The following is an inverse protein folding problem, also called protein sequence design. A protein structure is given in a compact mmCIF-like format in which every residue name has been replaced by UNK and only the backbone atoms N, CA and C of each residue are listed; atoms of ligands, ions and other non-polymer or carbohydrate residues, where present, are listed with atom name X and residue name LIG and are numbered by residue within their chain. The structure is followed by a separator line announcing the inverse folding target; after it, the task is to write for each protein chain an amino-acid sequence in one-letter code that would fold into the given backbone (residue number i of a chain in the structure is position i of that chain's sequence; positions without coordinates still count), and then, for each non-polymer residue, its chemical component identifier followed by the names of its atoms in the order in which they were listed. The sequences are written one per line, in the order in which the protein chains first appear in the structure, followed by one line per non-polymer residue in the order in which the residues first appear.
data_IF_681760090753
#
_entry.id   IF_681760090753
#
_cell.length_a   1.000
_cell.length_b   1.000
_cell.length_c   1.000
_cell.angle_alpha   90.00
_cell.angle_beta   90.00
_cell.angle_gamma   90.00
#
_symmetry.space_group_name_H-M   'P 1'
#
loop_
_entity.id
_entity.type
_entity.pdbx_description
1 polymer ?
#
# COMPACT_ATOMS: atom_id res chain seq x y z
N UNK A 1 0.50 -22.15 4.41
CA UNK A 1 0.60 -20.86 3.59
C UNK A 1 -0.42 -20.76 2.92
N UNK A 2 -0.49 -19.71 2.84
CA UNK A 2 -2.11 -18.75 2.54
C UNK A 2 -1.76 -17.42 1.94
N UNK A 3 -2.20 -17.41 0.77
CA UNK A 3 -2.42 -15.96 -0.26
C UNK A 3 -3.69 -15.50 0.33
N UNK A 4 -3.66 -14.28 0.85
CA UNK A 4 -4.61 -13.15 1.07
C UNK A 4 -5.00 -12.48 -0.53
N UNK A 5 -6.35 -12.38 -0.86
CA UNK A 5 -6.38 -11.91 -1.91
C UNK A 5 -8.30 -11.43 -1.18
N UNK A 6 -8.40 -10.72 -0.14
CA UNK A 6 -9.64 -10.36 0.67
C UNK A 6 -10.30 -9.55 -0.56
N UNK A 7 -10.11 -8.51 -1.31
CA UNK A 7 -11.39 -8.03 -1.70
C UNK A 7 -11.39 -8.72 -3.73
N UNK A 8 -10.79 -9.26 -3.87
CA UNK A 8 -11.22 -9.78 -5.13
C UNK A 8 -11.86 -11.63 -5.19
N UNK A 9 -12.42 -11.75 -4.00
CA UNK A 9 -11.86 -13.24 -3.34
C UNK A 9 -13.73 -14.12 -4.19
N UNK A 10 -14.68 -13.26 -4.36
CA UNK A 10 -15.99 -13.78 -5.13
C UNK A 10 -16.76 -12.66 -5.12
N UNK A 11 -17.41 -13.01 -6.27
CA UNK A 11 -18.76 -12.10 -6.61
C UNK A 11 -19.92 -13.93 -6.35
N UNK A 12 -19.50 -15.15 -6.32
CA UNK A 12 -20.41 -16.10 -6.38
C UNK A 12 -21.90 -15.88 -5.90
N UNK A 13 -22.56 -16.82 -6.30
CA UNK A 13 -24.53 -16.12 -5.38
C UNK A 13 -24.45 -16.56 -3.97
N UNK A 14 -23.46 -17.28 -3.49
CA UNK A 14 -23.53 -17.42 -1.79
C UNK A 14 -23.03 -16.50 -1.66
N UNK A 15 -21.77 -15.37 -1.76
CA UNK A 15 -21.14 -14.55 -0.95
C UNK A 15 -22.23 -13.23 -1.72
N UNK A 16 -22.52 -13.03 -2.94
CA UNK A 16 -23.83 -12.16 -2.76
C UNK A 16 -24.64 -12.17 -1.46
N UNK A 17 -25.16 -13.17 -1.08
CA UNK A 17 -26.54 -13.64 -0.46
C UNK A 17 -26.04 -13.47 0.77
N UNK A 18 -24.81 -13.94 1.20
CA UNK A 18 -23.88 -13.38 2.67
C UNK A 18 -24.21 -11.92 3.02
N UNK A 19 -23.54 -11.30 1.59
CA UNK A 19 -23.93 -9.56 2.07
C UNK A 19 -24.92 -9.07 2.20
N UNK A 20 -26.04 -9.37 1.18
CA UNK A 20 -27.50 -9.03 1.14
C UNK A 20 -27.69 -9.11 2.68
N UNK A 21 -27.38 -10.25 2.98
CA UNK A 21 -27.61 -10.91 4.75
C UNK A 21 -27.30 -10.10 5.88
N UNK A 22 -25.96 -9.65 5.32
CA UNK A 22 -25.49 -8.55 6.59
C UNK A 22 -25.71 -7.18 6.38
N UNK A 23 -25.50 -6.86 5.04
CA UNK A 23 -25.59 -5.32 4.81
C UNK A 23 -27.40 -4.62 4.38
N UNK A 24 -28.27 -5.68 4.47
CA UNK A 24 -29.79 -5.49 3.90
C UNK A 24 -29.84 -4.81 3.02
N UNK A 25 -28.94 -4.84 1.98
CA UNK A 25 -29.40 -4.96 0.90
C UNK A 25 -28.36 -5.73 -0.46
N UNK A 26 -28.71 -5.61 -1.75
CA UNK A 26 -27.78 -6.11 -2.59
C UNK A 26 -27.15 -5.78 -3.00
N UNK A 27 -25.76 -6.48 -3.36
CA UNK A 27 -25.04 -5.36 -4.19
C UNK A 27 -25.13 -5.91 -5.79
N UNK A 28 -24.76 -4.61 -6.01
CA UNK A 28 -24.80 -4.86 -7.89
C UNK A 28 -23.57 -4.26 -8.56
N UNK A 29 -23.26 -4.70 -9.60
CA UNK A 29 -22.04 -4.38 -10.68
C UNK A 29 -21.73 -3.41 -10.91
N UNK A 30 -22.80 -2.00 -10.92
CA UNK A 30 -22.91 -0.63 -11.02
C UNK A 30 -22.08 -0.15 -9.85
N UNK A 31 -22.20 -0.62 -8.87
CA UNK A 31 -21.37 0.03 -7.81
C UNK A 31 -19.83 -0.41 -7.87
N UNK A 32 -19.42 -1.18 -8.25
CA UNK A 32 -18.14 -1.27 -9.00
C UNK A 32 -17.52 -0.30 -10.46
N UNK A 33 -18.64 -1.05 -10.96
CA UNK A 33 -18.53 -0.37 -12.35
C UNK A 33 -18.99 1.27 -12.77
N UNK A 34 -18.18 2.14 -11.93
CA UNK A 34 -18.82 3.96 -11.99
C UNK A 34 -18.61 3.89 -13.63
N UNK A 35 -19.83 5.16 -13.68
CA UNK A 35 -19.87 5.76 -15.07
C UNK A 35 -18.76 6.07 -16.38
N UNK A 36 -18.54 5.20 -16.67
CA UNK A 36 -17.17 4.94 -17.54
C UNK A 36 -15.96 4.81 -17.25
N UNK A 37 -15.94 4.40 -16.16
CA UNK A 37 -14.93 3.82 -15.63
C UNK A 37 -14.49 2.47 -15.44
N UNK A 38 -13.90 1.57 -15.90
CA UNK A 38 -13.87 -0.28 -15.40
C UNK A 38 -13.70 -0.74 -14.52
N UNK A 39 -12.81 0.24 -13.45
CA UNK A 39 -12.40 0.02 -11.94
C UNK A 39 -12.09 1.50 -11.55
N UNK A 40 -12.26 1.17 -9.94
CA UNK A 40 -12.10 2.17 -9.49
C UNK A 40 -10.72 2.46 -8.77
N UNK A 41 -10.19 2.23 -9.07
CA UNK A 41 -8.70 2.66 -9.02
C UNK A 41 -7.79 4.04 -9.26
N UNK A 42 -8.92 4.54 -10.16
CA UNK A 42 -8.27 5.62 -10.14
C UNK A 42 -9.72 6.84 -9.76
N UNK A 43 -10.74 6.61 -8.52
CA UNK A 43 -11.25 7.03 -8.24
C UNK A 43 -11.49 7.01 -6.75
N UNK A 44 -12.42 7.30 -5.15
CA UNK A 44 -12.84 7.11 -4.13
C UNK A 44 -14.01 6.26 -4.01
N UNK A 45 -13.67 4.80 -4.08
CA UNK A 45 -14.88 4.07 -4.63
C UNK A 45 -16.42 4.03 -3.91
N UNK A 46 -17.41 4.01 -4.17
CA UNK A 46 -18.66 3.97 -3.49
C UNK A 46 -18.62 3.36 -2.34
N UNK A 47 -19.40 4.20 -1.40
CA UNK A 47 -19.83 3.52 0.14
C UNK A 47 -20.68 2.16 -0.24
N UNK A 48 -21.44 1.35 -1.09
CA UNK A 48 -21.65 -0.13 -1.01
C UNK A 48 -20.40 -0.56 -1.57
N UNK A 49 -19.56 -0.33 -2.39
CA UNK A 49 -18.30 -1.12 -2.99
C UNK A 49 -17.42 -1.69 -1.29
N UNK A 50 -17.35 -0.10 -0.63
CA UNK A 50 -16.43 -0.30 0.73
C UNK A 50 -17.64 -1.30 1.38
N UNK A 51 -18.86 -1.13 1.45
CA UNK A 51 -19.31 -2.08 2.56
C UNK A 51 -18.83 -3.72 1.84
N UNK A 52 -18.89 -3.81 0.67
CA UNK A 52 -18.87 -5.12 0.45
C UNK A 52 -17.03 -5.54 0.25
N UNK A 53 -16.49 -4.71 -0.17
CA UNK A 53 -15.01 -5.25 0.23
C UNK A 53 -14.87 -5.11 1.45
N UNK A 54 -15.51 -5.04 2.92
CA UNK A 54 -15.37 -4.74 4.32
C UNK A 54 -15.96 -5.99 4.95
N UNK A 55 -17.21 -6.57 4.34
CA UNK A 55 -17.46 -7.81 4.21
C UNK A 55 -16.67 -8.76 3.61
N UNK A 56 -16.06 -9.13 2.63
CA UNK A 56 -15.13 -9.69 1.79
C UNK A 56 -13.88 -10.02 2.58
N UNK A 57 -13.11 -8.85 3.41
CA UNK A 57 -12.04 -8.97 4.16
C UNK A 57 -12.61 -9.53 5.54
N UNK A 58 -13.47 -9.75 5.93
CA UNK A 58 -14.49 -9.90 7.22
C UNK A 58 -14.10 -11.37 6.99
N UNK A 59 -14.74 -11.95 5.79
CA UNK A 59 -15.14 -13.63 5.75
C UNK A 59 -13.85 -14.03 4.81
N UNK A 60 -12.80 -13.46 3.95
CA UNK A 60 -11.50 -13.86 4.46
C UNK A 60 -10.59 -14.55 5.77
N UNK A 61 -11.08 -13.03 6.95
CA UNK A 61 -10.06 -12.89 7.71
C UNK A 61 -10.56 -13.92 8.91
N UNK A 62 -11.97 -14.49 8.63
CA UNK A 62 -12.38 -15.82 9.23
C UNK A 62 -11.87 -16.66 8.68
N UNK A 63 -11.69 -17.07 7.99
CA UNK A 63 -11.05 -18.70 7.18
C UNK A 63 -10.22 -18.83 7.36
N UNK A 64 -9.19 -17.57 6.92
CA UNK A 64 -8.14 -17.35 7.19
C UNK A 64 -7.38 -17.46 8.90
N UNK A 65 -7.90 -17.04 10.00
CA UNK A 65 -8.17 -17.73 11.28
C UNK A 65 -8.44 -19.04 11.85
N UNK A 66 -9.71 -19.25 11.02
CA UNK A 66 -9.69 -21.11 11.05
C UNK A 66 -8.24 -21.80 10.86
N UNK A 67 -7.56 -21.74 9.75
CA UNK A 67 -6.55 -22.41 9.30
C UNK A 67 -5.40 -21.73 10.15
N UNK A 68 -5.18 -21.12 10.98
CA UNK A 68 -3.82 -19.79 12.20
C UNK A 68 -4.31 -21.01 13.05
N UNK A 69 -5.81 -21.33 13.89
CA UNK A 69 -6.09 -21.50 14.90
C UNK A 69 -5.67 -23.24 14.65
N UNK A 70 -6.01 -23.67 13.80
CA UNK A 70 -5.53 -25.42 13.55
C UNK A 70 -3.94 -25.22 13.96
N UNK A 71 -3.33 -24.47 13.00
CA UNK A 71 -1.94 -24.83 13.13
C UNK A 71 -1.06 -24.62 14.20
N UNK A 72 -1.94 -23.62 15.19
CA UNK A 72 -1.39 -23.60 16.58
C UNK A 72 -1.90 -24.68 17.55
N UNK A 73 -3.16 -25.26 17.10
CA UNK A 73 -3.34 -26.77 17.88
C UNK A 73 -2.07 -27.51 17.70
N UNK A 74 -1.43 -27.64 16.68
CA UNK A 74 -0.21 -28.40 16.83
C UNK A 74 0.82 -28.42 17.14
N UNK A 75 0.88 -27.04 17.28
CA UNK A 75 2.26 -26.04 17.86
C UNK A 75 2.95 -25.60 17.17
N UNK A 76 2.74 -25.32 16.07
CA UNK A 76 3.23 -24.64 14.53
C UNK A 76 2.56 -23.25 14.27
N UNK A 77 3.63 -22.57 14.07
CA UNK A 77 3.41 -21.28 13.49
C UNK A 77 3.17 -21.01 12.35
N UNK A 78 2.15 -20.02 11.98
CA UNK A 78 1.52 -19.85 10.89
C UNK A 78 2.07 -18.43 10.22
N UNK A 79 2.34 -18.55 8.43
CA UNK A 79 2.83 -17.61 7.92
C UNK A 79 1.37 -17.39 6.71
N UNK A 80 1.83 -16.18 6.56
CA UNK A 80 0.51 -15.67 5.39
C UNK A 80 1.76 -14.97 4.77
N UNK A 81 1.72 -15.32 3.27
CA UNK A 81 2.24 -14.89 1.72
C UNK A 81 1.26 -13.89 1.30
N UNK A 82 2.09 -12.32 1.64
CA UNK A 82 1.33 -11.05 0.75
C UNK A 82 1.91 -11.29 -1.00
N UNK A 83 0.75 -11.29 -1.59
CA UNK A 83 0.91 -10.89 -3.25
C UNK A 83 1.67 -9.85 -3.11
N UNK A 84 2.48 -9.22 -4.64
CA UNK A 84 3.50 -8.28 -4.27
C UNK A 84 2.58 -7.32 -4.69
N UNK A 85 1.10 -6.46 -4.70
CA UNK A 85 0.25 -5.64 -4.84
C UNK A 85 -0.44 -5.55 -3.68
N UNK A 86 -0.29 -6.41 -2.72
CA UNK A 86 -1.14 -6.62 -1.28
C UNK A 86 -0.35 -6.08 -0.57
N UNK A 87 1.04 -6.06 -0.47
CA UNK A 87 1.70 -5.68 1.06
C UNK A 87 1.38 -4.54 1.76
N UNK A 88 1.00 -3.41 1.00
CA UNK A 88 0.70 -2.42 1.74
C UNK A 88 -1.13 -1.80 2.14
N UNK A 89 -1.89 -3.03 1.51
CA UNK A 89 -3.12 -2.83 1.92
C UNK A 89 -3.83 -4.15 3.10
N UNK A 90 -3.81 -5.25 2.94
CA UNK A 90 -4.84 -6.05 4.08
C UNK A 90 -3.74 -5.71 5.13
N UNK A 91 -2.60 -5.77 5.64
CA UNK A 91 -1.61 -5.98 6.43
C UNK A 91 -2.13 -4.71 7.76
N UNK A 92 -2.58 -3.85 7.13
CA UNK A 92 -3.10 -2.16 7.72
C UNK A 92 -4.80 -2.14 7.58
N UNK A 93 -5.77 -3.03 7.72
CA UNK A 93 -6.85 -2.95 8.11
C UNK A 93 -7.22 -4.34 9.21
N UNK A 94 -8.16 -4.16 10.10
CA UNK A 94 -8.55 -4.07 11.32
C UNK A 94 -8.53 -5.49 11.28
N UNK A 95 -9.30 -5.99 10.26
CA UNK A 95 -9.47 -7.36 10.08
C UNK A 95 -8.55 -8.35 10.26
N UNK A 96 -7.03 -7.63 9.45
CA UNK A 96 -6.15 -8.60 9.47
C UNK A 96 -5.02 -9.00 10.98
N UNK A 97 -5.35 -7.98 11.84
CA UNK A 97 -5.42 -8.20 13.48
C UNK A 97 -5.85 -9.06 14.38
N UNK A 98 -6.99 -9.73 14.20
CA UNK A 98 -7.81 -10.93 14.08
C UNK A 98 -7.06 -12.13 13.64
N UNK A 99 -6.62 -11.95 12.76
CA UNK A 99 -6.08 -13.76 11.78
C UNK A 99 -4.92 -14.59 13.51
N UNK A 100 -4.29 -13.32 13.87
CA UNK A 100 -3.37 -14.38 14.54
C UNK A 100 -1.88 -15.01 14.14
N UNK A 101 -1.74 -14.01 12.89
CA UNK A 101 -0.51 -14.88 12.36
C UNK A 101 1.09 -14.74 13.20
N UNK A 102 1.79 -15.30 13.05
CA UNK A 102 3.05 -15.16 13.89
C UNK A 102 3.86 -14.58 12.68
N UNK A 103 3.59 -14.84 11.07
CA UNK A 103 4.66 -13.91 9.92
C UNK A 103 3.88 -13.79 9.26
N UNK A 104 4.25 -12.84 8.77
CA UNK A 104 4.09 -12.26 7.14
C UNK A 104 5.19 -12.08 6.50
N UNK A 105 4.78 -12.76 5.01
CA UNK A 105 6.27 -13.03 3.52
C UNK A 105 5.71 -11.78 2.95
N UNK A 106 6.26 -10.68 2.25
CA UNK A 106 6.00 -10.21 1.23
C UNK A 106 7.55 -9.78 0.04
N UNK A 107 6.91 -9.50 -1.17
CA UNK A 107 8.25 -9.87 -1.94
C UNK A 107 8.73 -8.25 -2.01
N UNK A 108 10.14 -8.19 -1.98
CA UNK A 108 11.26 -7.33 -2.06
C UNK A 108 11.88 -7.14 -2.99
N UNK A 109 11.35 -5.86 -3.47
CA UNK A 109 11.92 -5.45 -4.93
C UNK A 109 12.74 -4.03 -4.75
N UNK A 110 12.42 -3.68 -4.09
CA UNK A 110 12.73 -2.39 -3.53
C UNK A 110 12.43 -1.41 -1.98
N UNK A 111 13.09 -0.16 -1.73
CA UNK A 111 12.92 0.43 -0.57
C UNK A 111 11.60 0.55 -0.25
N UNK A 112 10.54 0.87 -0.95
CA UNK A 112 9.29 1.30 -0.86
C UNK A 112 8.52 -0.56 -0.17
N UNK A 113 8.79 -1.32 -1.09
CA UNK A 113 8.32 -2.48 -0.48
C UNK A 113 8.54 -3.07 0.41
N UNK A 114 10.09 -3.23 0.96
CA UNK A 114 10.74 -3.63 2.07
C UNK A 114 9.94 -2.37 3.52
N UNK A 115 10.40 -1.18 3.24
CA UNK A 115 9.36 -0.17 4.30
C UNK A 115 7.87 -0.84 4.37
N UNK A 116 7.33 -1.18 3.55
CA UNK A 116 5.58 -1.62 3.58
C UNK A 116 5.73 -2.38 4.65
N UNK A 117 6.30 -3.71 4.24
CA UNK A 117 6.57 -5.07 4.87
C UNK A 117 6.90 -4.66 6.36
N UNK A 118 8.22 -3.84 6.58
CA UNK A 118 8.65 -3.58 7.71
C UNK A 118 7.64 -2.98 8.95
N UNK A 119 6.61 -1.92 8.03
CA UNK A 119 5.65 -1.26 8.81
C UNK A 119 4.29 -2.30 9.27
N UNK A 120 3.93 -3.23 8.95
CA UNK A 120 3.28 -4.46 9.13
C UNK A 120 3.00 -4.79 10.35
N UNK A 121 2.30 -4.73 11.43
CA UNK A 121 2.06 -4.91 12.73
C UNK A 121 1.28 -5.75 13.43
N UNK A 122 1.42 -6.43 14.62
CA UNK A 122 0.90 -7.64 14.66
C UNK A 122 1.01 -9.02 14.08
N UNK A 123 2.37 -9.17 14.37
CA UNK A 123 3.05 -10.29 13.76
C UNK A 123 3.98 -10.26 14.58
N UNK A 124 4.73 -11.61 14.62
CA UNK A 124 6.03 -11.64 15.65
C UNK A 124 7.29 -11.32 14.74
N UNK A 125 6.77 -11.72 12.96
CA UNK A 125 7.65 -11.49 12.36
C UNK A 125 7.77 -10.72 10.97
N UNK A 126 8.22 -10.26 10.71
CA UNK A 126 7.88 -9.54 8.97
C UNK A 126 9.29 -10.30 8.10
N UNK A 127 8.85 -11.03 7.10
CA UNK A 127 9.63 -11.63 5.88
C UNK A 127 9.64 -10.67 4.42
N UNK A 128 10.98 -11.01 3.84
CA UNK A 128 11.36 -10.32 2.41
C UNK A 128 11.70 -11.72 2.00
N UNK A 129 10.74 -11.75 1.12
CA UNK A 129 11.05 -12.54 -0.27
C UNK A 129 11.46 -11.96 -1.57
N UNK A 130 13.27 -12.24 -1.39
CA UNK A 130 14.35 -11.37 -2.11
C UNK A 130 13.70 -12.38 -3.71
N UNK A 131 13.33 -11.38 -4.86
CA UNK A 131 12.99 -12.47 -5.99
C UNK A 131 13.33 -11.25 -7.31
N UNK A 132 13.61 -11.51 -7.78
CA UNK A 132 14.11 -10.71 -9.26
C UNK A 132 12.53 -10.93 -9.54
N UNK A 133 11.91 -9.94 -10.66
CA UNK A 133 10.34 -10.17 -10.61
C UNK A 133 9.76 -11.27 -11.51
N UNK A 134 9.42 -11.79 -12.14
CA UNK A 134 8.99 -12.98 -12.37
C UNK A 134 9.92 -14.28 -13.00
N UNK A 135 9.88 -15.21 -12.64
CA UNK A 135 10.72 -16.23 -12.52
C UNK A 135 10.91 -16.71 -14.10
N UNK A 136 10.09 -16.93 -14.87
CA UNK A 136 9.69 -17.12 -16.08
C UNK A 136 10.25 -15.86 -17.03
N UNK A 137 10.44 -15.12 -16.76
CA UNK A 137 10.96 -13.56 -17.49
C UNK A 137 12.52 -14.04 -16.81
N UNK A 138 12.84 -13.68 -15.78
CA UNK A 138 14.20 -13.55 -15.74
C UNK A 138 15.03 -14.76 -15.21
N UNK A 139 14.79 -16.21 -15.03
CA UNK A 139 15.43 -17.27 -15.22
C UNK A 139 15.36 -18.15 -16.44
N UNK A 140 15.40 -17.43 -17.64
CA UNK A 140 15.53 -18.19 -19.11
C UNK A 140 16.52 -18.09 -19.73
N UNK A 141 17.08 -18.53 -20.82
CA UNK A 141 18.03 -17.90 -21.52
C UNK A 141 18.29 -16.78 -22.12
N UNK A 142 19.07 -16.03 -21.86
CA UNK A 142 19.62 -14.48 -22.19
C UNK A 142 18.78 -13.54 -20.89
N UNK A 143 18.60 -14.18 -19.51
CA UNK A 143 18.23 -13.56 -18.56
C UNK A 143 19.33 -13.17 -18.11
N UNK A 144 19.37 -12.22 -16.98
CA UNK A 144 20.08 -12.21 -15.93
C UNK A 144 19.58 -12.05 -14.39
N UNK A 145 19.12 -12.82 -13.73
CA UNK A 145 18.90 -12.43 -12.54
C UNK A 145 19.73 -12.38 -11.45
N UNK A 146 21.04 -11.99 -11.52
CA UNK A 146 22.58 -11.56 -10.88
C UNK A 146 22.32 -10.16 -10.93
N UNK A 147 22.14 -9.71 -12.28
CA UNK A 147 21.54 -8.25 -12.40
C UNK A 147 20.53 -7.36 -12.10
N UNK A 148 19.06 -8.18 -11.97
CA UNK A 148 18.15 -7.51 -11.47
C UNK A 148 18.22 -7.50 -10.10
N UNK A 149 18.73 -8.43 -9.30
CA UNK A 149 19.04 -8.45 -7.44
C UNK A 149 19.82 -7.63 -7.24
N UNK A 150 21.01 -7.29 -8.03
CA UNK A 150 21.35 -6.28 -7.36
C UNK A 150 21.16 -5.11 -7.47
N UNK A 151 19.85 -4.93 -8.71
CA UNK A 151 19.37 -3.73 -8.49
C UNK A 151 18.79 -3.46 -7.62
N UNK A 152 17.85 -4.47 -7.38
CA UNK A 152 17.07 -4.72 -6.28
C UNK A 152 17.62 -4.35 -4.86
N UNK A 153 18.29 -4.76 -4.50
CA UNK A 153 18.92 -5.02 -3.45
C UNK A 153 19.91 -3.43 -2.71
N UNK A 154 20.21 -2.95 -4.01
CA UNK A 154 21.11 -1.78 -3.47
C UNK A 154 19.66 -0.45 -3.55
N UNK A 155 18.75 -0.89 -4.04
CA UNK A 155 17.14 0.07 -3.20
C UNK A 155 16.84 -0.31 -2.07
N UNK A 156 16.61 -1.77 -1.57
CA UNK A 156 16.45 -2.25 -0.53
C UNK A 156 16.67 -1.98 0.56
N UNK A 157 18.14 -2.13 0.39
CA UNK A 157 18.94 -2.06 1.70
C UNK A 157 19.06 -0.89 2.31
N UNK A 158 18.27 0.47 1.61
CA UNK A 158 18.37 1.27 2.31
C UNK A 158 17.38 1.40 3.21
N UNK A 159 16.13 1.10 3.22
CA UNK A 159 14.94 1.15 4.28
C UNK A 159 15.53 0.32 5.47
N UNK A 160 16.58 -0.54 5.54
CA UNK A 160 16.60 -1.52 6.60
C UNK A 160 17.28 -0.99 7.70
N UNK A 161 18.11 -0.14 7.77
CA UNK A 161 18.80 1.05 8.66
C UNK A 161 17.63 1.95 9.16
N UNK A 162 16.39 1.78 8.07
CA UNK A 162 15.48 2.66 9.30
C UNK A 162 14.51 1.95 10.04
N UNK A 163 13.98 0.77 9.52
CA UNK A 163 13.10 -0.03 10.10
C UNK A 163 13.35 -1.44 9.35
N UNK A 164 13.98 -2.57 9.94
CA UNK A 164 14.09 -3.80 9.56
C UNK A 164 13.18 -4.83 9.07
N UNK A 165 13.17 -5.53 8.34
CA UNK A 165 12.68 -6.55 8.47
C UNK A 165 13.21 -7.94 9.07
N UNK A 166 12.52 -8.65 9.88
CA UNK A 166 13.32 -9.96 10.80
C UNK A 166 13.56 -10.62 9.66
N UNK A 167 13.44 -11.01 8.78
CA UNK A 167 14.06 -12.25 7.97
C UNK A 167 14.22 -11.94 5.83
N UNK A 168 15.19 -12.55 5.91
CA UNK A 168 15.01 -12.38 4.20
C UNK A 168 15.56 -13.32 3.63
N UNK A 169 14.97 -13.57 2.64
CA UNK A 169 15.93 -14.78 1.43
C UNK A 169 15.21 -14.81 0.27
N UNK A 170 15.50 -15.92 -0.60
CA UNK A 170 15.45 -16.02 -1.86
C UNK A 170 13.57 -16.58 -1.53
N UNK A 171 12.65 -16.07 -2.32
CA UNK A 171 11.83 -16.81 -2.44
C UNK A 171 11.03 -17.19 -4.04
N UNK A 172 10.91 -18.40 -4.46
CA UNK A 172 10.41 -18.92 -5.88
C UNK A 172 11.17 -20.73 -5.95
N UNK A 173 10.63 -20.75 -7.29
CA UNK A 173 10.85 -21.65 -7.94
C UNK A 173 12.49 -22.11 -8.06
N UNK A 174 12.82 -22.98 -6.35
CA UNK A 174 14.35 -23.23 -6.43
C UNK A 174 14.96 -23.68 -7.92
N UNK A 175 14.14 -24.91 -8.55
CA UNK A 175 14.50 -25.56 -10.01
C UNK A 175 15.03 -24.27 -10.91
N UNK A 176 14.53 -23.43 -10.93
CA UNK A 176 14.70 -22.51 -12.10
C UNK A 176 15.81 -22.04 -11.25
N UNK A 177 16.40 -21.96 -10.58
CA UNK A 177 17.89 -21.32 -10.03
C UNK A 177 18.98 -21.87 -9.96
N UNK A 178 18.78 -23.50 -10.44
CA UNK A 178 20.04 -24.21 -10.38
C UNK A 178 20.19 -23.74 -11.97
N UNK A 179 19.72 -23.19 -12.81
CA UNK A 179 20.86 -22.97 -14.06
C UNK A 179 21.72 -21.70 -13.60
N UNK A 180 21.15 -21.11 -12.76
CA UNK A 180 22.16 -19.91 -12.56
C UNK A 180 22.52 -20.07 -10.95
N UNK A 181 23.73 -20.90 -10.87
CA UNK A 181 24.64 -20.50 -10.01
C UNK A 181 25.18 -19.77 -9.25
N UNK A 182 25.43 -18.34 -10.15
CA UNK A 182 26.20 -17.21 -9.43
C UNK A 182 24.71 -16.53 -9.32
N UNK A 183 23.64 -16.66 -9.31
CA UNK A 183 22.48 -15.94 -8.60
C UNK A 183 22.57 -16.47 -7.08
N UNK A 184 22.45 -17.91 -7.00
CA UNK A 184 22.49 -18.50 -5.44
C UNK A 184 23.81 -18.04 -4.89
N UNK A 185 24.35 -17.98 -5.19
CA UNK A 185 26.15 -17.09 -4.84
C UNK A 185 25.51 -15.87 -4.49
N UNK A 186 25.62 -14.92 -5.35
CA UNK A 186 24.46 -13.51 -5.00
C UNK A 186 23.43 -13.48 -4.20
N UNK A 187 22.79 -14.69 -3.66
CA UNK A 187 21.72 -14.76 -2.76
C UNK A 187 22.11 -14.60 -1.27
N UNK A 188 23.43 -15.92 -1.27
CA UNK A 188 23.98 -16.13 -0.36
C UNK A 188 24.72 -14.91 0.57
N UNK A 189 25.48 -14.60 0.01
CA UNK A 189 26.03 -12.93 -0.31
C UNK A 189 25.41 -12.00 0.30
N UNK A 190 24.18 -11.67 -0.17
CA UNK A 190 23.37 -10.64 0.16
C UNK A 190 22.33 -11.06 1.52
N UNK A 191 22.23 -12.23 1.61
CA UNK A 191 21.56 -12.96 3.00
C UNK A 191 22.59 -12.64 3.78
N UNK A 192 24.06 -12.60 4.02
CA UNK A 192 25.45 -12.16 4.86
C UNK A 192 25.73 -10.63 5.18
N UNK A 193 24.91 -10.22 4.35
CA UNK A 193 25.26 -8.75 4.34
C UNK A 193 23.75 -8.21 5.14
N UNK A 194 22.92 -8.80 4.87
CA UNK A 194 21.29 -8.55 5.76
C UNK A 194 21.71 -9.21 7.19
N UNK A 195 22.26 -10.17 7.31
CA UNK A 195 22.62 -10.34 9.09
C UNK A 195 23.38 -9.67 9.81
N UNK A 196 24.36 -9.16 8.82
CA UNK A 196 25.27 -7.88 9.49
C UNK A 196 24.56 -6.67 9.76
N UNK A 197 23.64 -5.97 8.77
CA UNK A 197 22.87 -4.83 8.83
C UNK A 197 21.48 -5.01 9.79
N UNK A 198 20.89 -6.70 9.84
CA UNK A 198 19.95 -6.64 10.81
C UNK A 198 20.97 -6.75 12.46
N UNK A 199 21.84 -7.63 12.44
CA UNK A 199 22.70 -7.28 14.15
C UNK A 199 22.47 -6.20 14.57
N UNK A 200 23.32 -5.43 13.29
CA UNK A 200 23.48 -3.92 13.79
C UNK A 200 22.40 -2.95 14.33
N UNK A 201 21.43 -3.36 13.50
CA UNK A 201 20.42 -1.81 13.37
C UNK A 201 19.30 -2.90 14.60
N UNK A 202 19.15 -3.88 15.12
CA UNK A 202 17.89 -4.33 15.56
C UNK A 202 18.36 -3.76 17.02
N UNK A 203 17.23 -3.13 17.81
CA UNK A 203 16.93 -2.72 18.57
C UNK A 203 17.30 -1.48 18.88
N UNK A 204 17.99 -1.09 17.73
CA UNK A 204 18.44 0.75 17.61
C UNK A 204 17.25 1.29 17.48
N UNK A 205 16.68 2.44 17.61
CA UNK A 205 15.97 3.18 17.25
C UNK A 205 16.37 4.30 16.49
N UNK A 206 16.50 4.73 15.08
CA UNK A 206 16.96 5.57 14.24
C UNK A 206 16.67 6.84 14.87
N UNK A 207 17.54 7.80 14.71
CA UNK A 207 17.04 8.96 14.72
C UNK A 207 16.67 9.48 13.22
N UNK A 208 15.85 10.36 14.24
CA UNK A 208 14.62 10.98 12.86
C UNK A 208 14.52 12.38 13.22
N UNK A 209 15.10 13.36 12.15
CA UNK A 209 14.84 14.62 12.19
C UNK A 209 13.44 15.00 11.86
N UNK A 210 12.43 14.11 11.38
CA UNK A 210 11.31 15.10 11.00
C UNK A 210 10.49 13.71 11.62
N UNK A 211 8.95 13.54 11.96
CA UNK A 211 8.12 12.54 11.75
C UNK A 211 7.32 13.19 9.90
N UNK A 212 7.02 12.05 8.93
CA UNK A 212 6.24 12.47 7.81
C UNK A 212 4.92 11.47 7.93
N UNK A 213 4.02 12.04 7.92
CA UNK A 213 3.14 10.98 6.92
C UNK A 213 2.60 10.91 5.58
N UNK A 214 2.44 9.80 5.22
CA UNK A 214 1.88 9.77 3.61
C UNK A 214 0.08 9.42 3.98
N UNK A 215 -0.45 10.29 2.80
CA UNK A 215 -1.94 10.46 3.10
C UNK A 215 -2.84 9.42 1.97
N UNK A 216 -3.07 8.70 2.09
CA UNK A 216 -4.21 8.33 1.38
C UNK A 216 -5.82 7.88 1.92
N UNK A 217 -6.87 7.61 0.74
CA UNK A 217 -8.35 7.72 1.21
C UNK A 217 -8.83 6.43 1.55
N UNK A 218 -8.04 5.41 2.15
CA UNK A 218 -8.64 3.82 2.29
C UNK A 218 -7.88 3.10 3.38
N UNK A 219 -7.65 4.24 4.26
CA UNK A 219 -7.06 3.20 5.41
C UNK A 219 -5.06 3.66 4.76
N UNK A 220 -4.51 3.12 5.77
CA UNK A 220 -3.25 3.49 6.18
C UNK A 220 -2.50 3.27 4.45
N UNK A 221 -2.46 1.92 3.93
CA UNK A 221 -2.04 1.85 2.53
C UNK A 221 -2.91 0.59 1.61
N UNK A 222 -3.79 1.07 1.40
CA UNK A 222 -4.94 0.54 0.75
C UNK A 222 -4.50 0.45 -1.48
N UNK A 223 -4.99 -0.09 -1.52
CA UNK A 223 -4.74 -0.74 -3.30
C UNK A 223 -6.25 -0.36 -3.50
N UNK A 224 -6.29 0.68 -5.18
CA UNK A 224 -7.66 0.27 -5.36
C UNK A 224 -7.14 -0.76 -6.75
N UNK A 225 -6.35 -1.48 -6.53
CA UNK A 225 -6.12 -2.49 -7.94
C UNK A 225 -6.87 -3.45 -7.38
N UNK A 226 -7.85 -3.71 -6.70
CA UNK A 226 -8.16 -4.91 -6.54
C UNK A 226 -9.16 -5.79 -8.20
N UNK A 227 -8.91 -4.91 -8.59
CA UNK A 227 -9.45 -5.12 -10.05
C UNK A 227 -8.52 -5.33 -11.03
N UNK A 228 -7.11 -5.35 -10.56
CA UNK A 228 -6.24 -5.22 -11.28
C UNK A 228 -5.13 -7.15 -11.58
N UNK A 229 -4.91 -7.53 -12.75
CA UNK A 229 -4.50 -8.61 -12.77
C UNK A 229 -2.70 -8.53 -11.90
N UNK A 230 -2.31 -9.31 -11.42
CA UNK A 230 -1.55 -9.11 -10.80
C UNK A 230 0.04 -8.63 -11.47
N UNK A 231 -0.39 -8.96 -12.85
CA UNK A 231 0.97 -7.91 -13.70
C UNK A 231 0.87 -6.73 -14.50
N UNK A 232 -0.36 -6.40 -13.84
CA UNK A 232 -0.67 -4.71 -14.42
C UNK A 232 0.74 -4.18 -13.51
N UNK A 233 1.53 -4.07 -14.87
CA UNK A 233 2.83 -3.43 -14.56
C UNK A 233 2.51 -2.11 -14.55
N UNK A 234 1.70 -1.49 -14.66
CA UNK A 234 1.35 0.24 -15.99
C UNK A 234 0.34 0.84 -15.08
N UNK A 235 0.59 0.93 -13.81
CA UNK A 235 -0.42 2.22 -12.80
C UNK A 235 0.31 3.01 -12.61
N UNK A 236 0.73 3.85 -13.81
CA UNK A 236 1.28 5.20 -13.91
C UNK A 236 0.77 6.09 -12.92
N UNK A 237 -0.63 5.64 -12.20
CA UNK A 237 -1.10 6.46 -10.83
C UNK A 237 -0.27 6.47 -9.44
N UNK A 238 0.46 5.20 -9.59
CA UNK A 238 1.04 4.86 -8.43
C UNK A 238 2.57 5.28 -8.46
N UNK A 239 2.91 5.78 -9.60
CA UNK A 239 4.44 5.93 -9.39
C UNK A 239 5.01 7.09 -9.00
N UNK A 240 4.24 8.44 -8.79
CA UNK A 240 4.48 9.23 -7.77
C UNK A 240 4.30 8.73 -5.83
N UNK A 241 2.96 8.15 -6.21
CA UNK A 241 3.16 7.38 -5.00
C UNK A 241 4.05 6.71 -4.19
N UNK A 242 4.43 5.44 -4.80
CA UNK A 242 5.27 4.74 -4.95
C UNK A 242 6.62 5.26 -4.83
N UNK A 243 7.27 6.21 -5.68
CA UNK A 243 8.52 7.18 -5.42
C UNK A 243 7.93 7.70 -4.45
N UNK A 244 7.69 8.46 -3.99
CA UNK A 244 7.65 9.43 -2.49
C UNK A 244 8.33 8.11 -1.25
N UNK A 245 7.46 7.13 -1.42
CA UNK A 245 7.85 6.20 -0.06
C UNK A 245 9.16 5.47 -0.62
N UNK A 246 9.43 5.62 -1.39
CA UNK A 246 10.83 5.18 -2.12
C UNK A 246 12.07 6.22 -1.37
N UNK A 247 11.64 7.11 -2.08
CA UNK A 247 12.41 8.61 -1.64
C UNK A 247 13.03 8.47 -0.04
N UNK A 248 11.40 8.32 0.71
CA UNK A 248 11.58 8.41 2.00
C UNK A 248 12.02 6.91 2.85
N UNK A 249 12.41 6.13 1.97
CA UNK A 249 12.28 4.51 2.64
C UNK A 249 14.10 4.85 3.26
N UNK A 250 14.65 5.53 3.12
CA UNK A 250 16.17 5.65 3.07
C UNK A 250 16.62 6.98 3.85
N UNK A 251 15.37 7.83 4.01
CA UNK A 251 15.50 9.23 4.30
C UNK A 251 15.31 9.25 5.93
N UNK A 252 16.13 9.77 6.68
CA UNK A 252 15.89 10.33 8.37
C UNK A 252 14.65 10.93 8.81
N UNK A 253 14.08 10.22 7.84
CA UNK A 253 12.18 10.52 8.78
C UNK A 253 11.74 9.01 9.29
N UNK A 254 10.54 9.88 10.48
CA UNK A 254 10.01 8.44 11.04
C UNK A 254 8.90 8.33 10.03
N UNK A 255 8.93 7.21 9.47
CA UNK A 255 7.42 7.34 8.26
C UNK A 255 6.10 6.74 8.69
N UNK A 256 5.16 7.81 8.81
CA UNK A 256 3.88 6.82 9.13
C UNK A 256 2.54 7.09 7.42
N UNK A 257 2.02 6.26 7.64
CA UNK A 257 0.89 6.07 6.53
C UNK A 257 -0.35 6.37 7.45
N UNK A 258 -1.03 7.00 7.02
CA UNK A 258 -2.24 7.30 7.46
C UNK A 258 -3.68 7.61 6.51
N UNK A 259 -4.67 7.46 6.99
CA UNK A 259 -6.08 7.92 5.88
C UNK A 259 -6.75 8.93 5.89
N UNK A 260 -7.87 9.55 5.04
CA UNK A 260 -8.15 10.46 5.55
C UNK A 260 -9.39 9.57 6.16
N UNK A 261 -10.17 8.32 6.78
CA UNK A 261 -10.75 7.95 7.42
C UNK A 261 -10.03 8.08 9.03
N UNK A 262 -8.92 7.67 9.43
CA UNK A 262 -8.02 8.10 10.33
C UNK A 262 -8.21 9.46 11.01
N UNK A 263 -8.00 10.57 9.59
CA UNK A 263 -8.51 11.99 10.32
C UNK A 263 -9.60 12.44 10.94
N UNK A 264 -10.62 11.66 10.33
CA UNK A 264 -11.73 11.84 10.33
C UNK A 264 -12.31 11.62 12.25
N UNK A 265 -11.88 10.21 12.37
CA UNK A 265 -12.52 9.50 13.31
C UNK A 265 -11.21 9.91 14.80
N UNK A 266 -10.21 10.25 14.67
CA UNK A 266 -9.40 11.23 15.42
C UNK A 266 -8.12 12.62 14.89
N UNK A 267 -8.97 13.22 14.73
CA UNK A 267 -7.92 14.73 13.82
C UNK A 267 -6.57 15.46 14.61
N UNK A 268 -6.72 14.64 15.78
CA UNK A 268 -5.54 14.76 17.06
C UNK A 268 -4.27 14.11 16.45
N UNK A 269 -4.41 13.42 15.63
CA UNK A 269 -3.15 12.39 15.38
C UNK A 269 -2.37 13.29 14.48
N UNK A 270 -2.76 14.33 13.66
CA UNK A 270 -1.98 15.09 13.07
C UNK A 270 -0.74 15.70 14.17
N UNK A 271 -1.56 16.12 15.49
CA UNK A 271 -0.24 16.97 16.46
C UNK A 271 1.08 16.42 16.73
N UNK A 272 1.04 14.63 16.46
CA UNK A 272 1.88 14.34 16.69
C UNK A 272 2.86 14.15 15.03
N UNK A 273 2.49 14.60 14.11
CA UNK A 273 3.25 15.13 13.18
C UNK A 273 4.17 16.12 12.61
N UNK A 274 5.09 16.12 11.75
CA UNK A 274 6.30 17.61 11.46
C UNK A 274 5.37 17.68 10.28
N UNK A 275 5.42 16.58 8.91
CA UNK A 275 4.63 17.08 8.01
C UNK A 275 4.00 15.95 7.52
N UNK A 276 2.72 16.08 7.05
CA UNK A 276 1.86 15.45 6.05
C UNK A 276 1.93 15.59 4.61
N UNK A 277 2.20 14.57 3.73
CA UNK A 277 2.36 14.41 2.10
C UNK A 277 0.82 14.00 2.15
N UNK A 278 0.26 14.75 0.43
CA UNK A 278 -0.46 13.97 -0.71
C UNK A 278 -0.14 14.36 -1.68
N UNK A 279 0.11 12.90 -2.42
CA UNK A 279 0.60 12.36 -3.61
C UNK A 279 -0.51 12.12 -4.52
N UNK A 280 -0.23 12.08 -5.86
CA UNK A 280 -1.13 11.37 -6.25
C UNK A 280 -1.51 12.55 -7.97
N UNK A 281 -2.52 11.83 -8.86
CA UNK A 281 -3.21 12.39 -9.45
C UNK A 281 -4.85 12.75 -8.85
N UNK A 282 -5.54 14.02 -9.27
CA UNK A 282 -6.63 14.13 -8.69
C UNK A 282 -7.35 13.38 -9.29
N UNK A 283 -8.94 13.29 -7.93
CA UNK A 283 -9.85 12.29 -8.01
C UNK A 283 -9.34 10.74 -8.26
N UNK A 284 -8.38 10.35 -7.08
CA UNK A 284 -8.00 8.88 -6.96
C UNK A 284 -8.12 9.06 -5.18
N UNK A 285 -7.78 7.83 -5.48
CA UNK A 285 -7.59 7.48 -4.08
C UNK A 285 -6.38 7.87 -3.17
N UNK A 286 -5.22 7.89 -4.17
CA UNK A 286 -4.05 8.13 -3.38
C UNK A 286 -4.04 9.95 -3.43
N UNK A 287 -4.92 10.77 -3.83
CA UNK A 287 -5.44 12.38 -3.80
C UNK A 287 -6.28 12.26 -2.94
N UNK A 288 -7.19 11.45 -2.56
CA UNK A 288 -8.99 11.37 -1.53
C UNK A 288 -9.99 11.65 -2.22
N UNK A 289 -9.88 11.95 -3.64
CA UNK A 289 -10.88 12.45 -4.57
C UNK A 289 -11.88 13.40 -3.91
N UNK A 290 -13.22 13.06 -3.58
CA UNK A 290 -14.75 13.18 -3.54
C UNK A 290 -14.37 13.13 -1.98
N UNK A 291 -13.56 12.55 -0.73
CA UNK A 291 -13.33 12.91 -0.13
C UNK A 291 -12.90 14.58 0.80
N UNK A 292 -12.54 15.48 -0.23
CA UNK A 292 -12.39 16.90 0.18
C UNK A 292 -13.58 17.44 -0.12
N UNK A 293 -14.79 16.76 -0.02
CA UNK A 293 -16.11 17.85 -0.07
C UNK A 293 -16.63 17.65 1.68
N UNK A 294 -15.69 16.87 2.06
CA UNK A 294 -15.89 16.79 3.85
C UNK A 294 -14.99 17.86 4.31
N UNK A 295 -15.60 19.30 5.07
CA UNK A 295 -14.96 20.28 5.59
C UNK A 295 -14.43 19.78 6.34
N UNK A 296 -14.58 18.79 7.44
CA UNK A 296 -13.94 18.44 8.86
C UNK A 296 -12.49 18.18 7.97
N UNK A 297 -12.27 17.12 7.39
CA UNK A 297 -10.84 16.77 6.97
C UNK A 297 -10.16 17.99 6.23
N UNK A 298 -10.56 18.85 5.60
CA UNK A 298 -9.65 19.96 4.98
C UNK A 298 -9.81 20.90 5.71
N UNK A 299 -10.71 21.14 7.08
CA UNK A 299 -10.23 22.10 8.28
C UNK A 299 -9.38 21.53 8.66
N UNK A 300 -8.94 20.20 9.43
CA UNK A 300 -7.89 19.65 10.74
C UNK A 300 -6.40 19.66 9.59
N UNK A 301 -6.76 19.81 8.29
CA UNK A 301 -5.49 19.97 7.44
C UNK A 301 -4.68 21.53 7.72
N UNK A 302 -5.69 22.64 7.12
CA UNK A 302 -5.79 23.83 7.67
C UNK A 302 -5.43 24.32 8.94
N UNK A 303 -5.91 23.48 10.04
CA UNK A 303 -5.40 23.74 11.55
C UNK A 303 -3.86 22.76 11.77
N UNK A 304 -3.73 22.08 11.44
CA UNK A 304 -2.01 21.30 11.66
C UNK A 304 -1.58 22.24 10.69
N UNK A 305 -1.37 22.94 9.67
CA UNK A 305 -0.59 23.76 9.01
C UNK A 305 -0.43 25.28 9.68
N UNK A 306 -1.49 25.63 9.90
CA UNK A 306 -1.68 26.80 10.98
C UNK A 306 -0.72 26.39 12.81
N UNK A 307 -0.83 25.85 12.73
CA UNK A 307 0.01 24.94 14.00
C UNK A 307 1.41 25.06 13.46
N UNK A 308 1.56 25.03 12.79
CA UNK A 308 3.28 24.78 12.35
C UNK A 308 3.74 23.55 11.81
N UNK A 309 2.68 22.98 11.48
CA UNK A 309 2.62 21.45 10.54
C UNK A 309 3.19 21.76 8.99
N UNK A 310 3.88 20.91 8.29
CA UNK A 310 3.45 20.87 6.67
C UNK A 310 3.14 20.74 6.23
N UNK A 311 2.12 20.84 5.05
CA UNK A 311 2.08 19.84 4.11
C UNK A 311 2.52 19.89 2.55
N UNK A 312 2.80 19.18 1.81
CA UNK A 312 3.50 19.01 0.71
C UNK A 312 2.33 18.46 -0.38
N UNK A 313 2.50 18.54 -1.45
CA UNK A 313 1.37 18.21 -2.47
C UNK A 313 2.11 18.03 -3.43
N UNK A 314 2.28 16.68 -3.87
CA UNK A 314 2.81 15.92 -5.51
C UNK A 314 1.77 15.45 -6.64
N UNK A 315 2.12 16.30 -7.46
CA UNK A 315 1.12 15.59 -8.60
C UNK A 315 -0.25 16.65 -8.55
N UNK A 316 -1.65 16.25 -8.05
CA UNK A 316 -2.74 17.30 -7.74
C UNK A 316 -3.42 16.97 -6.42
N UNK A 317 -2.47 17.11 -5.50
CA UNK A 317 -3.32 17.14 -4.35
C UNK A 317 -4.62 17.69 -3.80
N UNK A 318 -5.15 17.70 -3.22
CA UNK A 318 -7.00 17.85 -2.81
C UNK A 318 -7.74 17.84 -4.18
N UNK A 319 -6.71 17.67 -4.88
CA UNK A 319 -7.79 17.72 -6.69
C UNK A 319 -8.79 17.24 -6.44
N UNK A 320 -10.10 17.90 -6.70
CA UNK A 320 -11.33 17.61 -6.73
C UNK A 320 -12.06 18.47 -6.87
N UNK A 321 -12.98 18.61 -8.18
CA UNK A 321 -14.04 19.87 -8.75
C UNK A 321 -14.79 19.95 -7.46
N UNK A 322 -14.91 20.75 -6.39
CA UNK A 322 -16.26 21.07 -5.80
C UNK A 322 -15.86 22.44 -5.64
N UNK A 323 -17.35 23.16 -5.26
CA UNK A 323 -17.27 24.38 -5.00
C UNK A 323 -16.31 25.38 -5.76
N UNK A 324 -16.65 25.27 -6.39
CA UNK A 324 -15.97 25.60 -7.50
C UNK A 324 -14.28 25.89 -7.40
N UNK A 325 -13.84 25.18 -6.97
CA UNK A 325 -12.12 25.15 -7.07
C UNK A 325 -12.18 23.51 -7.14
N UNK A 326 -11.04 23.11 -7.87
CA UNK A 326 -10.43 22.03 -7.79
C UNK A 326 -9.24 21.77 -6.62
N UNK A 327 -8.01 22.34 -6.22
CA UNK A 327 -7.86 22.41 -5.28
C UNK A 327 -8.25 22.92 -4.19
N UNK A 328 -8.72 21.63 -2.88
CA UNK A 328 -9.58 22.23 -2.15
C UNK A 328 -8.77 22.49 -0.97
N UNK A 329 -7.55 22.47 -1.54
CA UNK A 329 -6.90 23.28 -0.33
C UNK A 329 -5.95 24.47 -1.09
N UNK A 330 -6.34 25.08 -2.25
CA UNK A 330 -5.73 26.07 -2.53
C UNK A 330 -5.28 27.03 -1.79
N UNK A 331 -5.56 27.57 -0.83
CA UNK A 331 -5.47 28.98 -0.23
C UNK A 331 -4.12 28.66 0.60
N UNK A 332 -4.30 27.02 1.09
CA UNK A 332 -2.72 27.20 1.29
C UNK A 332 -1.94 26.80 0.84
N UNK A 333 -2.18 26.26 -0.49
CA UNK A 333 -1.22 25.31 -1.50
C UNK A 333 -0.18 27.09 -2.27
N UNK A 334 -1.22 27.65 -2.33
CA UNK A 334 -1.19 29.44 -3.26
C UNK A 334 -1.01 29.03 -4.41
N UNK A 335 -2.04 28.22 -5.10
CA UNK A 335 -1.97 27.05 -6.47
C UNK A 335 -3.79 27.29 -6.60
N UNK A 336 -3.91 26.84 -7.67
CA UNK A 336 -5.01 26.37 -8.58
C UNK A 336 -5.36 25.77 -9.80
N UNK A 337 -6.18 25.39 -10.22
CA UNK A 337 -5.88 24.27 -11.59
C UNK A 337 -6.91 25.62 -12.22
N UNK A 338 -7.07 25.97 -13.31
CA UNK A 338 -7.75 26.06 -14.42
C UNK A 338 -8.52 24.89 -14.92
N UNK A 339 -9.75 24.59 -14.85
CA UNK A 339 -10.62 23.79 -14.53
C UNK A 339 -11.94 24.13 -15.74
N UNK A 340 -11.80 25.28 -15.78
CA UNK A 340 -12.80 26.27 -16.90
C UNK A 340 -12.83 25.74 -18.21
N UNK A 341 -14.14 25.97 -19.00
CA UNK A 341 -14.13 26.13 -20.15
C UNK A 341 -12.92 26.74 -20.52
N UNK A 342 -12.06 25.90 -21.20
CA UNK A 342 -11.07 26.58 -22.15
C UNK A 342 -12.07 27.03 -23.63
N UNK A 343 -12.46 28.23 -23.23
CA UNK A 343 -12.73 28.72 -25.14
C UNK A 343 -12.00 28.49 -26.34
N UNK A 344 -10.90 27.90 -25.96
CA UNK A 344 -10.19 27.03 -26.96
C UNK A 344 -10.73 26.02 -27.33
N UNK A 345 -11.59 25.25 -26.57
CA UNK A 345 -11.94 24.02 -26.72
C UNK A 345 -12.96 23.87 -27.75
N UNK A 346 -14.16 24.87 -27.21
CA UNK A 346 -15.61 25.29 -28.38
C UNK A 346 -15.08 26.05 -29.31
N UNK A 347 -13.79 26.06 -29.67
CA UNK A 347 -13.71 27.59 -30.76
C UNK A 347 -12.57 26.93 -31.76
N UNK A 348 -12.39 26.33 -31.04
CA UNK A 348 -11.45 25.24 -32.35
C UNK A 348 -11.50 23.62 -32.79
N UNK A 349 -12.15 23.34 -31.84
CA UNK A 349 -13.00 21.62 -32.38
C UNK A 349 -14.43 21.52 -33.58
#
# INVERSE_FOLDING_TARGET
YVDWYGYSASVSPYILEQFEKEAGYRFRPEYIIDQGYYNNQYRVPSREFKDFQAFQRREVAKIAKEMVDITHEYGKEAMMFLGDHWIGTEPFMEEFATIGLDAVVGSVGNGSTLRLISDIEGVKYTEGRFLPYFFPDTFCDGGDPVKEAKENWITARRAILRKPIDRIGYGGYLKLTLNFPEFLDYVENMCNEFRELYTNAKGITPYCVKKVAVLNSWGKIRSWGCHMVHHALYQKQNYSYAGIIEVLSGAPFDVHFISFDDILAEPELLKDLDVVINVGDGDTAHTGGSIWENAAVSSAIREFVYNGGGFIGVGEPSGHQFQGHYFQLADMLGVEKETGFTLNYDKYN
#
